data_IF_936413899278
#
_entry.id   IF_936413899278
#
_cell.length_a   1.000
_cell.length_b   1.000
_cell.length_c   1.000
_cell.angle_alpha   90.00
_cell.angle_beta   90.00
_cell.angle_gamma   90.00
#
_symmetry.space_group_name_H-M   'P 1'
#
loop_
_entity.id
_entity.type
_entity.pdbx_description
1 polymer ?
#
# COMPACT_ATOMS: atom_id res chain seq x y z
N UNK A 1 26.73 -0.16 -25.78
CA UNK A 1 26.17 0.24 -24.25
C UNK A 1 25.68 1.71 -24.06
N UNK A 2 24.43 1.07 -23.67
CA UNK A 2 23.25 2.03 -22.99
C UNK A 2 22.56 0.99 -22.19
N UNK A 3 22.92 1.53 -20.51
CA UNK A 3 22.50 0.90 -19.29
C UNK A 3 20.85 2.02 -19.26
N UNK A 4 19.65 1.32 -19.64
CA UNK A 4 18.69 2.07 -19.36
C UNK A 4 18.69 2.55 -18.03
N UNK A 5 18.97 3.77 -17.70
CA UNK A 5 18.87 3.91 -16.26
C UNK A 5 17.38 3.80 -16.03
N UNK A 6 17.14 2.86 -15.42
CA UNK A 6 15.88 2.75 -14.09
C UNK A 6 15.39 4.11 -13.81
N UNK A 7 14.31 4.46 -14.47
CA UNK A 7 13.82 6.08 -14.37
C UNK A 7 13.19 6.19 -13.19
N UNK A 8 13.93 6.46 -12.35
CA UNK A 8 13.45 6.81 -10.55
C UNK A 8 12.29 8.08 -10.78
N UNK A 9 11.19 7.02 -10.47
CA UNK A 9 9.67 8.01 -10.17
C UNK A 9 9.84 8.05 -8.82
N UNK A 10 9.72 9.64 -8.63
CA UNK A 10 8.96 9.85 -6.97
C UNK A 10 7.74 9.95 -6.77
N UNK A 11 7.38 9.11 -5.56
CA UNK A 11 6.04 8.75 -5.33
C UNK A 11 5.66 9.30 -3.92
N UNK A 12 4.63 10.27 -3.95
CA UNK A 12 4.14 10.64 -2.16
C UNK A 12 3.21 9.69 -1.37
N UNK A 13 2.98 9.77 -0.28
CA UNK A 13 2.53 8.75 0.35
C UNK A 13 1.20 8.37 -0.18
N UNK A 14 1.15 6.90 0.09
CA UNK A 14 -0.31 6.43 0.06
C UNK A 14 -1.30 7.44 0.63
N UNK A 15 -2.29 7.74 0.26
CA UNK A 15 -3.39 8.66 1.11
C UNK A 15 -4.51 7.92 1.06
N UNK A 16 -4.95 7.43 2.38
CA UNK A 16 -6.31 6.34 2.22
C UNK A 16 -7.01 7.07 2.58
N UNK A 17 -8.38 6.68 1.60
CA UNK A 17 -9.81 7.35 2.02
C UNK A 17 -10.33 7.44 3.34
N UNK A 18 -11.12 8.38 3.83
CA UNK A 18 -11.78 8.25 4.97
C UNK A 18 -13.44 6.87 4.83
N UNK A 19 -13.62 6.97 4.08
CA UNK A 19 -14.87 6.23 3.48
C UNK A 19 -15.08 5.76 2.68
N UNK A 20 -15.82 4.49 2.24
CA UNK A 20 -16.53 3.97 1.24
C UNK A 20 -16.94 4.75 -0.38
N UNK A 21 -17.54 5.85 0.51
CA UNK A 21 -18.19 6.88 -0.14
C UNK A 21 -16.90 8.17 -1.04
N UNK A 22 -16.10 7.81 -0.64
CA UNK A 22 -14.62 8.79 -1.09
C UNK A 22 -14.21 8.47 -2.83
N UNK A 23 -14.87 7.76 -2.96
CA UNK A 23 -15.10 7.44 -4.46
C UNK A 23 -15.37 8.19 -5.42
N UNK A 24 -16.44 9.00 -4.63
CA UNK A 24 -16.81 10.20 -5.28
C UNK A 24 -16.31 11.46 -5.30
N UNK A 25 -15.37 11.48 -4.46
CA UNK A 25 -14.29 12.24 -4.12
C UNK A 25 -13.10 12.00 -5.19
N UNK A 26 -12.87 10.99 -5.20
CA UNK A 26 -11.98 10.87 -6.29
C UNK A 26 -12.09 11.35 -7.25
N UNK A 27 -13.65 10.68 -7.76
CA UNK A 27 -13.92 10.87 -9.70
C UNK A 27 -14.19 12.57 -9.89
N UNK A 28 -15.18 13.43 -8.33
CA UNK A 28 -14.69 14.80 -8.60
C UNK A 28 -13.76 15.23 -8.55
N UNK A 29 -12.71 15.10 -7.77
CA UNK A 29 -11.25 15.52 -8.24
C UNK A 29 -10.73 15.67 -9.35
N UNK A 30 -10.91 14.23 -9.72
CA UNK A 30 -10.44 13.66 -11.55
C UNK A 30 -11.38 14.80 -12.32
N UNK A 31 -12.68 15.02 -12.31
CA UNK A 31 -13.40 16.05 -13.13
C UNK A 31 -13.19 17.60 -12.82
N UNK A 32 -12.49 17.65 -11.61
CA UNK A 32 -12.18 19.38 -11.26
C UNK A 32 -10.77 19.76 -11.68
N UNK A 33 -10.17 18.89 -12.06
CA UNK A 33 -8.57 18.74 -12.17
C UNK A 33 -8.70 18.42 -13.97
N UNK A 34 -9.67 18.00 -14.67
CA UNK A 34 -9.78 17.67 -15.75
C UNK A 34 -8.45 16.26 -16.22
N UNK A 35 -8.18 15.28 -15.82
CA UNK A 35 -7.59 14.70 -15.33
C UNK A 35 -8.10 13.66 -16.63
N UNK A 36 -6.62 13.13 -17.49
CA UNK A 36 -7.04 12.15 -18.22
C UNK A 36 -6.69 11.14 -17.84
N UNK A 37 -7.88 9.77 -18.57
CA UNK A 37 -7.29 8.42 -17.62
C UNK A 37 -6.45 7.79 -18.80
N UNK A 38 -5.62 7.20 -18.33
CA UNK A 38 -4.72 6.55 -18.77
C UNK A 38 -4.43 5.03 -18.61
N UNK A 39 -5.59 4.60 -17.56
CA UNK A 39 -6.08 2.74 -17.80
C UNK A 39 -6.87 2.07 -16.61
N UNK A 40 -7.31 1.10 -16.24
CA UNK A 40 -7.45 0.47 -15.16
C UNK A 40 -6.64 -0.83 -15.25
N UNK A 41 -6.08 -1.55 -14.06
CA UNK A 41 -5.34 -2.57 -14.25
C UNK A 41 -5.90 -3.23 -13.04
N UNK A 42 -6.36 -4.42 -13.00
CA UNK A 42 -6.78 -5.45 -12.26
C UNK A 42 -5.89 -6.97 -12.47
N UNK A 43 -4.38 -6.89 -11.79
CA UNK A 43 -3.77 -8.01 -11.55
C UNK A 43 -4.16 -9.22 -10.67
N UNK A 44 -4.39 -10.36 -11.01
CA UNK A 44 -4.46 -11.41 -10.38
C UNK A 44 -4.37 -10.92 -8.73
N UNK A 45 -5.40 -11.48 -7.44
CA UNK A 45 -4.80 -11.10 -6.29
C UNK A 45 -4.41 -9.99 -6.13
N UNK A 46 -4.22 -9.02 -6.75
CA UNK A 46 -3.48 -7.45 -6.58
C UNK A 46 -4.60 -6.62 -6.34
N UNK A 47 -4.43 -5.35 -5.46
CA UNK A 47 -5.33 -3.74 -5.35
C UNK A 47 -6.16 -3.70 -7.23
N UNK A 48 -7.03 -2.77 -7.11
CA UNK A 48 -7.48 -2.51 -8.57
C UNK A 48 -6.89 -1.65 -8.47
N UNK A 49 -6.02 -1.00 -9.36
CA UNK A 49 -5.56 0.50 -10.04
C UNK A 49 -5.86 1.21 -11.19
N UNK A 50 -6.39 2.58 -10.58
CA UNK A 50 -7.12 3.02 -11.92
C UNK A 50 -6.00 4.44 -12.31
N UNK A 51 -5.29 4.57 -12.90
CA UNK A 51 -4.78 5.57 -13.27
C UNK A 51 -5.28 6.76 -14.34
N UNK A 52 -4.64 8.13 -13.90
CA UNK A 52 -5.03 8.81 -14.78
C UNK A 52 -3.77 10.12 -14.81
N UNK A 53 -3.74 10.90 -15.80
CA UNK A 53 -2.69 11.82 -16.30
C UNK A 53 -3.55 13.36 -15.46
N UNK A 54 -2.57 14.15 -14.42
CA UNK A 54 -2.92 14.98 -13.81
C UNK A 54 -2.45 16.22 -14.35
N UNK A 55 -0.80 15.92 -14.42
CA UNK A 55 -0.55 17.30 -16.14
C UNK A 55 0.52 16.18 -16.64
N UNK A 56 1.74 16.92 -17.27
CA UNK A 56 2.87 16.30 -17.99
C UNK A 56 3.57 16.07 -16.73
N UNK A 57 4.44 14.73 -16.87
CA UNK A 57 5.35 14.38 -15.34
C UNK A 57 4.38 13.69 -14.57
N UNK A 58 3.58 13.74 -14.41
CA UNK A 58 2.93 13.89 -12.89
C UNK A 58 1.33 12.59 -13.27
N UNK A 59 0.76 12.09 -12.62
CA UNK A 59 0.06 10.84 -12.65
C UNK A 59 -0.36 10.35 -11.30
N UNK A 60 -1.75 10.60 -11.28
CA UNK A 60 -2.61 10.14 -10.04
C UNK A 60 -3.12 8.62 -9.90
N UNK A 61 -2.79 7.80 -9.12
CA UNK A 61 -3.11 6.74 -9.49
C UNK A 61 -4.43 6.39 -8.15
N UNK A 62 -5.26 5.64 -8.24
CA UNK A 62 -5.92 5.20 -7.17
C UNK A 62 -5.88 3.73 -7.12
N UNK A 63 -5.86 3.29 -5.93
CA UNK A 63 -5.17 1.88 -5.37
C UNK A 63 -6.36 1.14 -4.16
N UNK A 64 -7.37 0.44 -5.21
CA UNK A 64 -8.50 -0.21 -4.16
C UNK A 64 -8.17 -1.33 -3.67
N UNK A 65 -8.70 -1.83 -2.75
CA UNK A 65 -8.26 -3.55 -1.85
C UNK A 65 -10.51 -3.33 -1.29
N UNK A 66 -10.89 -4.27 -2.17
CA UNK A 66 -11.76 -4.70 -2.09
C UNK A 66 -12.54 -5.51 -0.80
N UNK A 67 -11.42 -6.51 0.26
CA UNK A 67 -11.11 -6.92 0.76
C UNK A 67 -11.13 -5.97 2.29
N UNK A 68 -10.75 -5.05 2.05
CA UNK A 68 -10.80 -3.86 2.91
C UNK A 68 -11.95 -2.93 2.79
N UNK A 69 -12.28 -2.50 1.38
CA UNK A 69 -13.41 -1.65 1.11
C UNK A 69 -12.58 -0.69 1.47
N UNK A 70 -11.37 -0.52 0.94
CA UNK A 70 -10.63 1.13 1.24
C UNK A 70 -10.10 1.27 -0.18
N UNK A 71 -10.00 2.63 -0.18
CA UNK A 71 -8.84 3.11 -1.25
C UNK A 71 -8.02 3.69 -0.90
N UNK A 72 -6.42 4.17 -1.54
CA UNK A 72 -5.76 4.73 -1.09
C UNK A 72 -5.16 5.74 -3.16
N UNK A 73 -5.08 7.04 -2.56
CA UNK A 73 -4.18 7.62 -3.83
C UNK A 73 -3.26 7.64 -3.55
N UNK A 74 -2.45 8.07 -4.15
CA UNK A 74 -0.67 8.43 -4.97
C UNK A 74 -0.56 8.77 -5.81
N UNK A 75 0.40 9.79 -5.84
CA UNK A 75 0.98 10.37 -7.05
C UNK A 75 2.41 10.22 -7.38
N UNK A 76 2.33 10.11 -8.57
CA UNK A 76 3.56 9.21 -9.15
C UNK A 76 4.09 10.17 -10.30
N UNK A 77 5.62 10.89 -10.33
CA UNK A 77 6.17 11.67 -11.39
C UNK A 77 7.79 11.58 -11.25
N UNK A 78 8.22 12.66 -12.04
CA UNK A 78 9.93 12.53 -12.23
C UNK A 78 10.62 13.37 -11.25
N UNK A 79 9.37 14.72 -10.52
CA UNK A 79 9.79 15.65 -10.13
C UNK A 79 9.19 16.10 -8.68
N UNK A 80 10.01 16.04 -7.53
CA UNK A 80 9.87 15.34 -6.36
C UNK A 80 9.06 17.41 -5.99
N UNK A 81 9.12 18.06 -6.44
CA UNK A 81 8.41 19.73 -6.01
C UNK A 81 7.18 19.67 -6.30
N UNK A 82 6.89 19.07 -7.69
CA UNK A 82 6.10 18.85 -8.53
C UNK A 82 5.00 17.74 -7.45
N UNK A 83 5.55 16.34 -7.21
CA UNK A 83 4.36 15.90 -6.78
C UNK A 83 4.63 16.21 -4.94
N UNK A 84 5.15 16.96 -4.60
CA UNK A 84 5.08 17.36 -3.47
C UNK A 84 3.90 18.23 -3.46
N UNK A 85 3.86 19.64 -4.34
CA UNK A 85 2.64 20.19 -4.79
C UNK A 85 1.32 20.32 -4.95
N UNK A 86 1.22 19.07 -6.15
CA UNK A 86 -0.19 18.43 -6.35
C UNK A 86 -0.30 17.31 -5.07
N UNK A 87 0.34 16.38 -4.50
CA UNK A 87 0.16 16.14 -3.16
C UNK A 87 -0.59 17.19 -1.89
N UNK A 88 -0.36 17.50 -2.01
CA UNK A 88 -0.58 18.78 -0.93
C UNK A 88 -2.08 19.38 -1.25
N UNK A 89 -2.17 19.41 -2.34
CA UNK A 89 -3.23 19.79 -3.20
C UNK A 89 -4.56 18.40 -2.89
N UNK A 90 -4.39 17.56 -3.34
CA UNK A 90 -4.85 15.96 -2.82
C UNK A 90 -5.17 16.13 -1.51
N UNK A 91 -4.53 15.66 -0.87
CA UNK A 91 -4.85 15.83 0.45
C UNK A 91 -5.66 16.68 1.19
N UNK A 92 -5.21 17.77 0.69
CA UNK A 92 -6.37 19.26 1.37
C UNK A 92 -8.00 18.59 0.74
N UNK A 93 -7.88 17.79 -0.09
CA UNK A 93 -9.05 17.82 -0.94
C UNK A 93 -10.08 16.47 -0.59
N UNK A 94 -9.11 15.34 -0.21
CA UNK A 94 -9.63 14.08 0.11
C UNK A 94 -9.85 13.88 1.70
N UNK A 95 -9.16 14.91 2.24
CA UNK A 95 -8.69 14.49 4.09
C UNK A 95 -8.29 13.57 4.02
N UNK A 96 -7.22 12.67 3.74
CA UNK A 96 -7.17 11.08 4.01
C UNK A 96 -6.78 11.52 5.91
N UNK A 97 -7.04 9.25 5.83
CA UNK A 97 -6.39 8.89 7.27
C UNK A 97 -5.04 9.34 7.53
N UNK A 98 -4.94 9.81 8.84
CA UNK A 98 -3.56 10.05 9.47
C UNK A 98 -2.70 8.39 9.67
N UNK A 99 -1.75 8.85 9.91
CA UNK A 99 -1.14 6.95 10.29
C UNK A 99 -1.45 7.04 11.59
N UNK A 100 -1.55 8.06 12.42
CA UNK A 100 -2.18 7.71 13.97
C UNK A 100 -3.47 6.81 13.58
N UNK A 101 -4.54 7.62 12.52
CA UNK A 101 -5.45 7.01 12.74
C UNK A 101 -5.61 5.66 12.30
N UNK A 102 -4.83 5.52 10.92
CA UNK A 102 -4.92 3.66 10.78
C UNK A 102 -4.62 3.05 11.78
N UNK A 103 -3.18 2.99 12.33
CA UNK A 103 -2.20 2.33 13.29
C UNK A 103 -3.47 2.31 14.72
N UNK A 104 -4.29 3.32 15.30
CA UNK A 104 -5.31 3.24 16.60
C UNK A 104 -6.34 2.03 15.75
N UNK A 105 -6.95 2.15 14.29
CA UNK A 105 -7.83 1.35 13.94
C UNK A 105 -7.74 -0.32 14.47
N UNK A 106 -6.67 -0.37 13.88
CA UNK A 106 -5.90 -2.08 14.59
C UNK A 106 -6.28 -2.35 16.08
N UNK A 107 -5.98 -1.62 16.65
CA UNK A 107 -6.24 -1.61 18.42
C UNK A 107 -7.30 -1.33 18.48
N UNK A 108 -8.19 -0.43 18.27
CA UNK A 108 -9.46 -0.47 18.50
C UNK A 108 -10.49 -1.45 18.18
N UNK A 109 -10.41 -2.55 17.08
CA UNK A 109 -11.25 -3.45 16.20
C UNK A 109 -11.41 -4.29 17.50
N UNK A 110 -12.82 -4.48 17.54
CA UNK A 110 -13.47 -5.46 18.48
C UNK A 110 -13.54 -6.85 18.06
N UNK A 111 -13.66 -7.12 16.79
CA UNK A 111 -13.96 -7.94 15.97
C UNK A 111 -13.21 -8.64 14.91
N UNK A 112 -12.44 -9.58 14.88
CA UNK A 112 -11.64 -10.32 14.14
C UNK A 112 -11.87 -10.08 13.22
N UNK A 113 -12.63 -9.82 11.93
CA UNK A 113 -13.55 -9.00 11.14
C UNK A 113 -13.20 -7.61 10.81
N UNK A 114 -13.27 -6.67 12.14
CA UNK A 114 -13.17 -5.31 12.11
C UNK A 114 -11.30 -5.33 12.13
N UNK A 115 -10.35 -6.19 13.20
CA UNK A 115 -8.99 -6.43 13.01
C UNK A 115 -9.06 -6.32 11.34
N UNK A 116 -8.85 -7.64 10.46
CA UNK A 116 -8.97 -8.02 9.49
C UNK A 116 -8.33 -6.47 8.52
N UNK A 117 -10.09 -5.72 8.39
CA UNK A 117 -10.44 -4.66 7.80
C UNK A 117 -9.34 -3.89 7.92
N UNK A 118 -8.94 -3.61 9.52
CA UNK A 118 -8.14 -2.40 9.66
C UNK A 118 -6.71 -2.66 9.87
N UNK A 119 -6.30 -3.98 9.42
CA UNK A 119 -5.09 -4.38 9.32
C UNK A 119 -4.54 -4.42 7.30
N UNK A 120 -5.36 -4.54 6.74
CA UNK A 120 -5.79 -4.20 5.39
C UNK A 120 -5.39 -2.65 4.99
N UNK A 121 -6.55 -2.19 5.11
CA UNK A 121 -6.97 -0.47 5.22
C UNK A 121 -5.19 0.29 6.24
N UNK A 122 -4.71 -0.54 6.76
CA UNK A 122 -3.34 0.14 7.74
C UNK A 122 -2.40 -0.07 6.80
N UNK A 123 -2.06 -1.24 6.06
CA UNK A 123 -1.17 -2.21 4.79
C UNK A 123 -1.07 -1.10 3.99
N UNK A 124 -2.22 -1.08 3.09
CA UNK A 124 -2.81 -0.21 2.08
C UNK A 124 -1.74 1.20 2.36
N UNK A 125 -2.36 2.21 3.49
CA UNK A 125 -1.81 3.48 3.60
C UNK A 125 -0.23 3.30 4.15
N UNK A 126 0.42 2.18 4.41
CA UNK A 126 1.67 2.08 5.01
C UNK A 126 2.98 2.87 4.08
N UNK A 127 3.90 3.51 4.18
CA UNK A 127 5.06 4.10 3.93
C UNK A 127 6.20 3.29 2.95
N UNK A 128 6.42 3.89 2.03
CA UNK A 128 6.84 2.97 1.10
C UNK A 128 8.44 2.48 1.73
N UNK A 129 8.89 3.32 2.92
CA UNK A 129 10.27 3.58 3.62
C UNK A 129 9.78 2.71 4.55
N UNK A 130 10.58 1.90 5.08
CA UNK A 130 10.56 1.33 6.41
C UNK A 130 9.69 1.90 7.70
N UNK A 131 9.18 1.53 8.29
CA UNK A 131 8.00 1.91 9.44
C UNK A 131 7.76 0.73 10.44
N UNK A 132 8.27 0.97 11.67
CA UNK A 132 8.42 -0.04 12.66
C UNK A 132 6.75 0.00 13.60
N UNK A 133 6.01 1.05 13.49
CA UNK A 133 5.12 0.77 13.96
C UNK A 133 3.90 -0.01 13.41
N UNK A 134 4.00 0.21 11.64
CA UNK A 134 3.67 -0.78 10.69
C UNK A 134 3.97 -2.07 10.97
N UNK A 135 5.00 -1.98 10.43
CA UNK A 135 5.61 -3.28 10.63
C UNK A 135 5.49 -4.53 11.92
N UNK A 136 5.61 -3.48 13.35
CA UNK A 136 4.82 -4.62 14.40
C UNK A 136 3.52 -5.08 14.47
N UNK A 137 2.58 -3.79 13.53
CA UNK A 137 1.27 -3.96 13.57
C UNK A 137 1.28 -5.23 12.75
N UNK A 138 1.70 -4.79 11.53
CA UNK A 138 0.65 -6.03 10.42
C UNK A 138 1.48 -7.84 10.73
N UNK A 139 3.26 -7.79 11.47
CA UNK A 139 3.92 -8.79 11.89
C UNK A 139 2.88 -9.51 12.75
N UNK A 140 2.50 -8.62 13.95
CA UNK A 140 1.40 -9.45 14.93
C UNK A 140 0.42 -9.82 14.26
N UNK A 141 -0.69 -9.17 13.62
CA UNK A 141 -1.86 -9.69 12.54
C UNK A 141 -1.26 -11.01 11.51
N UNK A 142 0.13 -11.40 11.14
CA UNK A 142 0.23 -12.14 10.60
C UNK A 142 0.18 -13.82 11.72
N UNK A 143 0.58 -13.10 13.21
CA UNK A 143 0.07 -14.08 13.75
C UNK A 143 -0.55 -14.60 14.80
N UNK A 144 -2.13 -13.93 14.67
CA UNK A 144 -3.18 -13.88 15.15
C UNK A 144 -4.09 -15.27 15.28
N UNK A 145 -4.71 -15.23 16.57
CA UNK A 145 -4.99 -16.85 16.33
C UNK A 145 -6.36 -16.89 15.72
N UNK A 146 -7.05 -15.98 15.29
CA UNK A 146 -8.02 -15.92 14.16
C UNK A 146 -7.75 -15.75 12.76
N UNK A 147 -8.09 -17.11 11.92
CA UNK A 147 -7.09 -17.31 10.80
C UNK A 147 -7.41 -15.62 9.64
N UNK A 148 -8.60 -15.27 10.08
CA UNK A 148 -9.11 -14.18 9.10
C UNK A 148 -7.96 -12.78 9.08
N UNK A 149 -7.12 -12.94 10.25
CA UNK A 149 -6.75 -11.95 10.58
C UNK A 149 -5.35 -11.95 10.33
N UNK A 150 -4.81 -13.48 10.39
CA UNK A 150 -3.81 -13.65 9.82
C UNK A 150 -3.30 -13.52 8.38
N UNK A 151 -4.24 -13.74 7.40
CA UNK A 151 -4.63 -14.29 6.38
C UNK A 151 -4.80 -12.32 5.75
N UNK A 152 -5.26 -11.30 6.61
CA UNK A 152 -5.21 -9.95 6.40
C UNK A 152 -3.91 -9.76 6.65
N UNK A 153 -2.86 -10.05 7.61
CA UNK A 153 -1.73 -9.54 7.98
C UNK A 153 -0.13 -9.98 6.76
N UNK A 154 -1.02 -11.05 6.19
CA UNK A 154 -0.27 -11.52 5.10
C UNK A 154 -0.51 -10.56 4.07
N UNK A 155 -1.60 -10.72 3.62
CA UNK A 155 -2.05 -9.37 2.53
C UNK A 155 -1.74 -8.27 2.53
N UNK A 156 -1.84 -7.72 3.63
CA UNK A 156 -1.15 -6.58 4.34
C UNK A 156 0.41 -5.88 4.10
N UNK A 157 1.27 -6.92 4.34
CA UNK A 157 2.34 -7.20 4.01
C UNK A 157 3.19 -6.90 2.53
N UNK A 158 2.45 -7.57 1.97
CA UNK A 158 2.40 -7.34 0.27
C UNK A 158 2.78 -5.95 -0.20
N UNK A 159 1.72 -5.25 0.28
CA UNK A 159 1.48 -3.73 0.32
C UNK A 159 2.87 -3.00 0.06
N UNK A 160 3.52 -3.87 1.24
CA UNK A 160 4.86 -2.90 1.67
C UNK A 160 6.06 -4.04 1.23
N UNK A 161 6.62 -3.49 0.47
CA UNK A 161 7.84 -4.56 0.12
C UNK A 161 9.40 -4.58 1.17
N UNK A 162 8.80 -4.18 1.89
CA UNK A 162 9.89 -4.33 3.02
C UNK A 162 11.00 -5.41 3.34
N UNK A 163 12.12 -5.41 3.03
CA UNK A 163 12.67 -6.67 3.48
C UNK A 163 12.87 -7.41 4.99
N UNK A 164 11.92 -6.66 5.45
CA UNK A 164 11.78 -7.22 7.14
C UNK A 164 10.66 -7.97 7.24
N UNK A 165 9.72 -8.39 6.01
CA UNK A 165 8.83 -9.38 6.31
C UNK A 165 9.67 -10.69 5.69
N UNK A 166 10.77 -10.70 5.30
CA UNK A 166 11.17 -12.45 4.86
C UNK A 166 11.30 -13.15 6.05
N UNK A 167 11.35 -12.46 7.14
CA UNK A 167 11.56 -13.70 8.68
C UNK A 167 10.00 -13.89 8.58
N UNK A 168 9.42 -13.00 8.67
CA UNK A 168 7.56 -13.07 9.09
C UNK A 168 7.17 -14.20 8.27
N UNK A 169 7.55 -14.34 7.10
CA UNK A 169 6.35 -14.78 5.92
C UNK A 169 7.27 -16.32 5.45
N UNK A 170 8.55 -16.37 5.75
CA UNK A 170 9.07 -17.66 6.18
C UNK A 170 8.55 -18.47 7.08
N UNK A 171 8.67 -18.01 8.63
CA UNK A 171 7.61 -18.32 9.58
C UNK A 171 6.53 -18.97 9.07
N UNK A 172 5.60 -17.83 8.30
CA UNK A 172 4.26 -17.96 8.39
C UNK A 172 4.11 -19.43 7.00
N UNK A 173 4.83 -19.36 6.14
CA UNK A 173 5.15 -20.43 5.05
C UNK A 173 5.74 -21.91 5.49
N UNK A 174 6.09 -21.88 6.97
CA UNK A 174 6.57 -23.08 7.56
C UNK A 174 5.51 -23.83 8.64
N UNK A 175 5.26 -22.58 9.43
CA UNK A 175 4.48 -23.07 10.65
C UNK A 175 3.01 -23.06 10.64
N UNK A 176 2.14 -21.57 9.65
CA UNK A 176 0.99 -21.82 9.73
C UNK A 176 -0.17 -22.54 10.04
N UNK A 177 -0.91 -23.05 10.68
CA UNK A 177 -1.94 -24.38 11.12
C UNK A 177 -2.40 -24.74 9.72
N UNK A 178 -2.81 -23.06 9.08
CA UNK A 178 -3.97 -22.97 7.25
C UNK A 178 -3.11 -23.77 6.51
N UNK A 179 -2.59 -24.59 6.16
CA UNK A 179 -1.90 -24.98 4.48
C UNK A 179 -2.44 -24.09 3.49
N UNK A 180 -3.33 -22.92 3.28
CA UNK A 180 -3.58 -22.19 2.39
C UNK A 180 -2.84 -21.47 2.40
N UNK A 181 -2.69 -20.87 3.27
CA UNK A 181 -1.52 -19.35 4.55
C UNK A 181 -0.29 -19.72 4.11
N UNK A 182 -0.21 -20.89 4.46
CA UNK A 182 1.16 -21.63 4.64
C UNK A 182 1.74 -21.44 2.60
N UNK A 183 1.15 -21.80 1.71
CA UNK A 183 0.66 -21.52 0.93
C UNK A 183 1.41 -20.52 0.26
N UNK A 184 0.42 -19.45 0.27
CA UNK A 184 0.05 -18.12 -0.21
C UNK A 184 1.36 -17.11 0.75
N UNK A 185 1.49 -17.61 1.77
CA UNK A 185 3.17 -17.13 2.37
C UNK A 185 3.92 -17.30 1.58
N UNK A 186 4.47 -18.84 1.05
CA UNK A 186 5.53 -19.27 0.07
C UNK A 186 5.75 -18.50 -1.51
N UNK A 187 4.21 -18.39 -1.53
CA UNK A 187 4.52 -17.71 -2.98
C UNK A 187 4.47 -16.03 -2.71
N UNK A 188 4.00 -15.33 -1.45
CA UNK A 188 4.91 -13.93 -1.28
C UNK A 188 6.22 -14.14 -1.07
N UNK A 189 6.55 -15.04 -0.57
CA UNK A 189 8.33 -14.72 0.09
C UNK A 189 9.28 -15.07 -1.03
N UNK A 190 8.58 -15.78 -2.29
CA UNK A 190 9.23 -15.81 -3.84
C UNK A 190 9.02 -14.96 -4.49
N UNK A 191 7.85 -14.29 -4.87
CA UNK A 191 7.60 -13.12 -5.11
C UNK A 191 8.84 -11.60 -5.07
N UNK A 192 9.09 -12.08 -3.50
CA UNK A 192 10.44 -10.77 -3.22
C UNK A 192 11.74 -11.52 -3.29
N UNK A 193 12.54 -12.00 -3.19
CA UNK A 193 13.43 -12.88 -4.18
C UNK A 193 13.79 -12.84 -5.42
N UNK A 194 12.54 -12.61 -6.04
CA UNK A 194 12.61 -12.35 -7.66
C UNK A 194 12.28 -11.22 -8.08
N UNK A 195 12.05 -9.98 -7.06
CA UNK A 195 12.01 -8.36 -7.01
C UNK A 195 13.28 -8.02 -7.20
N UNK A 196 13.44 -6.87 -8.19
CA UNK A 196 14.64 -6.34 -7.99
C UNK A 196 15.57 -5.44 -7.06
N UNK A 197 16.67 -5.71 -6.58
CA UNK A 197 16.65 -5.21 -5.41
C UNK A 197 16.53 -3.40 -5.41
N UNK A 198 15.33 -3.34 -4.76
CA UNK A 198 15.01 -1.55 -4.71
C UNK A 198 15.61 -0.59 -3.78
N UNK A 199 17.11 -0.76 -3.94
CA UNK A 199 18.12 0.03 -2.84
C UNK A 199 17.77 0.90 -2.72
N UNK A 200 17.00 1.79 -1.53
CA UNK A 200 16.64 2.63 -1.21
C UNK A 200 18.15 3.44 -0.11
N UNK A 201 19.26 4.00 -0.98
CA UNK A 201 20.29 4.31 -0.62
C UNK A 201 20.12 5.82 0.01
N UNK A 202 19.41 5.74 0.88
CA UNK A 202 19.51 7.03 1.84
C UNK A 202 20.15 6.84 3.35
N UNK A 203 21.63 6.71 3.36
CA UNK A 203 22.53 6.08 4.51
C UNK A 203 23.57 6.69 4.25
N UNK A 204 24.54 7.45 4.61
CA UNK A 204 26.09 7.48 4.22
C UNK A 204 26.45 8.62 3.29
N UNK A 205 26.65 9.64 3.17
CA UNK A 205 27.83 10.34 3.73
C UNK A 205 28.11 11.57 4.72
N UNK A 206 28.87 11.84 5.44
CA UNK A 206 29.30 12.45 6.63
C UNK A 206 30.75 12.66 6.31
#
# INVERSE_FOLDING_TARGET
MSGEGVERHVLSRRMVLRSRGDERKVRRLVDELRMVPLGEERPAAALLQRSWQMSPGVFFQALTDERADATAVVLVGDDQEQVARFAELVERFVQPLTDEELLAAITSARTATERARAVLTSGLGAPFAYDARYFERITAAMFDKDREVRAAGLAASSYAFWPQYLEPLAAMAEFDEDPVLREDAGVALEARYDAPDVRTEGEEDG
#
